data_IF_623416687945
#
_entry.id   IF_623416687945
#
_cell.length_a   1.000
_cell.length_b   1.000
_cell.length_c   1.000
_cell.angle_alpha   90.00
_cell.angle_beta   90.00
_cell.angle_gamma   90.00
#
_symmetry.space_group_name_H-M   'P 1'
#
loop_
_entity.id
_entity.type
_entity.pdbx_description
1 polymer ?
#
# COMPACT_ATOMS: atom_id res chain seq x y z
N UNK A 1 28.98 -0.97 49.54
CA UNK A 1 27.93 -2.15 49.64
C UNK A 1 27.37 -2.55 48.45
N UNK A 2 27.30 -3.94 48.46
CA UNK A 2 26.39 -5.03 47.84
C UNK A 2 27.22 -4.40 46.06
N UNK A 3 28.00 -5.02 45.41
CA UNK A 3 28.28 -5.36 44.29
C UNK A 3 27.55 -6.87 44.00
N UNK A 4 27.08 -7.21 42.73
CA UNK A 4 27.08 -8.73 42.32
C UNK A 4 27.14 -8.92 40.85
N UNK A 5 28.09 -9.28 40.74
CA UNK A 5 28.52 -9.76 39.54
C UNK A 5 28.28 -11.36 39.22
N UNK A 6 27.19 -11.39 38.33
CA UNK A 6 27.09 -12.85 38.18
C UNK A 6 27.15 -13.50 36.86
N UNK A 7 28.10 -13.77 36.99
CA UNK A 7 28.98 -14.40 35.96
C UNK A 7 28.26 -16.42 35.94
N UNK A 8 27.50 -16.73 34.81
CA UNK A 8 27.19 -17.63 34.87
C UNK A 8 27.66 -18.54 33.58
N UNK A 9 28.11 -19.97 33.22
CA UNK A 9 29.18 -20.08 32.89
C UNK A 9 28.20 -20.99 31.58
N UNK A 10 29.19 -21.22 30.40
CA UNK A 10 28.98 -22.54 29.75
C UNK A 10 28.78 -23.69 30.10
N UNK A 11 28.43 -24.92 29.64
CA UNK A 11 27.83 -26.29 29.61
C UNK A 11 27.40 -26.73 28.74
N UNK A 12 28.12 -27.45 27.67
CA UNK A 12 27.59 -28.03 26.46
C UNK A 12 27.46 -29.36 26.83
N UNK A 13 25.90 -29.72 26.42
CA UNK A 13 25.98 -31.14 26.87
C UNK A 13 26.07 -32.00 25.52
N UNK A 14 27.35 -32.91 25.29
CA UNK A 14 27.46 -33.86 24.53
C UNK A 14 26.36 -35.11 24.77
N UNK A 15 26.21 -35.62 24.18
CA UNK A 15 25.33 -36.87 24.11
C UNK A 15 25.76 -38.20 23.27
N UNK A 16 27.05 -38.55 23.56
CA UNK A 16 27.09 -39.77 22.69
C UNK A 16 26.16 -41.00 23.92
N UNK A 17 24.92 -41.58 22.91
CA UNK A 17 24.57 -42.76 23.69
C UNK A 17 24.63 -43.73 22.28
N UNK A 18 25.85 -45.07 23.09
CA UNK A 18 26.29 -46.02 22.73
C UNK A 18 25.16 -46.71 22.89
N UNK A 19 24.73 -47.50 21.24
CA UNK A 19 23.67 -49.19 21.08
C UNK A 19 24.60 -49.66 20.01
N UNK A 20 25.12 -50.27 20.81
CA UNK A 20 25.23 -52.06 19.80
C UNK A 20 24.41 -52.88 19.63
N UNK A 21 24.27 -52.78 18.46
CA UNK A 21 23.23 -54.17 17.78
C UNK A 21 23.88 -55.10 17.06
N UNK A 22 23.60 -56.66 17.44
CA UNK A 22 24.79 -57.48 16.80
C UNK A 22 24.18 -57.41 15.85
N UNK A 23 25.60 -57.83 14.60
CA UNK A 23 25.48 -58.01 13.23
C UNK A 23 24.68 -59.39 12.84
N UNK A 24 24.11 -59.66 12.37
CA UNK A 24 23.14 -60.46 11.40
C UNK A 24 23.64 -60.41 9.82
N UNK A 25 24.49 -61.63 8.98
CA UNK A 25 24.83 -61.09 8.01
C UNK A 25 23.83 -61.43 6.89
N UNK A 26 23.13 -60.04 6.72
CA UNK A 26 22.78 -60.09 5.52
C UNK A 26 22.70 -60.30 3.78
N UNK A 27 23.76 -61.08 3.18
CA UNK A 27 23.84 -60.62 2.05
C UNK A 27 23.04 -59.84 0.90
N UNK A 28 24.09 -58.64 0.77
CA UNK A 28 22.92 -57.52 0.29
C UNK A 28 23.40 -57.87 -1.49
N UNK A 29 22.37 -58.43 -1.91
CA UNK A 29 22.00 -58.41 -3.42
C UNK A 29 22.29 -56.80 -3.75
N UNK A 30 23.37 -56.66 -5.01
CA UNK A 30 23.37 -55.51 -5.90
C UNK A 30 22.13 -55.12 -6.04
N UNK A 31 21.85 -54.05 -5.50
CA UNK A 31 20.50 -53.11 -5.32
C UNK A 31 20.89 -52.20 -6.69
N UNK A 32 20.06 -51.84 -7.71
CA UNK A 32 20.54 -50.57 -8.73
C UNK A 32 20.78 -49.58 -8.08
N UNK A 33 21.67 -49.06 -8.62
CA UNK A 33 22.77 -47.90 -8.37
C UNK A 33 21.94 -46.59 -8.04
N UNK A 34 21.09 -46.03 -6.86
CA UNK A 34 19.92 -45.12 -7.17
C UNK A 34 20.66 -43.95 -7.86
N UNK A 35 20.03 -43.52 -9.09
CA UNK A 35 20.88 -42.45 -9.38
C UNK A 35 20.39 -41.04 -8.95
N UNK A 36 21.08 -40.15 -8.27
CA UNK A 36 21.36 -38.99 -7.31
C UNK A 36 19.75 -38.49 -8.04
N UNK A 37 19.24 -37.91 -7.31
CA UNK A 37 17.74 -37.21 -7.48
C UNK A 37 18.45 -35.80 -7.93
N UNK A 38 18.39 -35.50 -8.81
CA UNK A 38 18.97 -34.33 -9.71
C UNK A 38 18.37 -32.61 -8.81
N UNK A 39 19.44 -32.25 -7.79
CA UNK A 39 18.92 -31.34 -6.76
C UNK A 39 17.48 -30.12 -7.42
N UNK A 40 16.25 -30.18 -7.11
CA UNK A 40 15.41 -28.79 -7.77
C UNK A 40 16.22 -27.82 -7.97
N UNK A 41 16.06 -27.14 -8.61
CA UNK A 41 17.34 -25.66 -8.67
C UNK A 41 16.49 -24.64 -7.93
N UNK A 42 17.08 -23.69 -7.13
CA UNK A 42 16.51 -23.13 -6.12
C UNK A 42 15.37 -21.86 -6.50
N UNK A 43 14.31 -21.72 -6.26
CA UNK A 43 13.67 -20.65 -6.42
C UNK A 43 13.93 -19.99 -6.62
N UNK A 44 13.99 -18.68 -7.70
CA UNK A 44 14.09 -16.98 -7.66
C UNK A 44 13.34 -16.39 -6.81
N UNK A 45 14.39 -15.79 -6.30
CA UNK A 45 14.38 -14.88 -4.81
C UNK A 45 14.09 -13.36 -5.30
N UNK A 46 13.23 -12.68 -4.91
CA UNK A 46 13.03 -11.45 -5.34
C UNK A 46 14.40 -10.62 -4.87
N UNK A 47 14.71 -9.82 -5.93
CA UNK A 47 16.07 -8.57 -5.46
C UNK A 47 14.70 -7.19 -5.26
N UNK A 48 13.88 -6.81 -5.87
CA UNK A 48 13.49 -5.47 -5.76
C UNK A 48 11.57 -6.01 -5.58
N UNK A 49 10.92 -4.94 -4.49
CA UNK A 49 9.67 -5.43 -4.75
C UNK A 49 9.31 -3.48 -4.75
N UNK A 50 8.33 -3.11 -5.65
CA UNK A 50 7.76 -1.99 -5.26
C UNK A 50 6.39 -2.20 -5.07
N UNK A 51 5.98 -1.08 -3.87
CA UNK A 51 4.15 -1.22 -3.56
C UNK A 51 3.33 0.05 -4.40
N UNK A 52 2.81 0.45 -4.72
CA UNK A 52 1.82 1.19 -5.32
C UNK A 52 0.45 1.21 -4.45
N UNK A 53 0.72 2.36 -3.52
CA UNK A 53 -0.63 2.96 -2.79
C UNK A 53 -1.42 4.11 -3.93
N UNK A 54 -2.04 3.80 -4.05
CA UNK A 54 -3.50 4.62 -5.25
C UNK A 54 -4.68 4.61 -4.82
N UNK A 55 -5.14 6.21 -4.69
CA UNK A 55 -6.25 6.75 -4.69
C UNK A 55 -7.56 7.00 -5.69
N UNK A 56 -8.30 6.71 -5.58
CA UNK A 56 -9.10 6.94 -6.96
C UNK A 56 -10.30 6.90 -6.84
N UNK A 57 -11.17 7.90 -7.77
CA UNK A 57 -12.88 8.32 -7.86
C UNK A 57 -13.08 7.54 -9.12
N UNK A 58 -13.89 6.48 -9.06
CA UNK A 58 -14.61 5.91 -9.89
C UNK A 58 -15.44 6.81 -11.00
N UNK A 59 -15.78 6.19 -12.35
CA UNK A 59 -16.51 6.50 -12.83
C UNK A 59 -17.92 5.51 -12.66
N UNK A 60 -19.21 6.40 -12.19
CA UNK A 60 -20.28 5.41 -12.35
C UNK A 60 -20.99 5.61 -11.04
N UNK A 61 -21.76 4.26 -10.83
CA UNK A 61 -22.27 4.43 -9.31
C UNK A 61 -23.31 4.86 -9.03
N UNK A 62 -23.70 4.82 -7.67
CA UNK A 62 -24.53 6.01 -7.37
C UNK A 62 -23.79 7.40 -7.03
N UNK A 63 -22.42 7.25 -6.62
CA UNK A 63 -21.59 8.47 -6.53
C UNK A 63 -21.40 9.38 -7.48
N UNK A 64 -21.00 9.03 -8.31
CA UNK A 64 -20.82 9.94 -9.81
C UNK A 64 -21.23 9.11 -10.92
N UNK A 65 -22.24 9.21 -11.48
CA UNK A 65 -22.92 8.61 -12.61
C UNK A 65 -22.56 9.13 -13.65
N UNK A 66 -22.32 10.54 -13.62
CA UNK A 66 -22.08 11.09 -14.82
C UNK A 66 -20.43 11.62 -14.77
N UNK A 67 -19.61 10.66 -13.89
CA UNK A 67 -18.23 10.93 -13.85
C UNK A 67 -17.75 12.28 -13.16
N UNK A 68 -19.00 13.16 -12.38
CA UNK A 68 -18.49 14.33 -11.61
C UNK A 68 -19.40 13.81 -10.01
N UNK A 69 -18.52 14.53 -9.33
CA UNK A 69 -18.87 14.69 -8.11
C UNK A 69 -19.53 16.13 -7.48
N UNK A 70 -20.31 15.75 -6.52
CA UNK A 70 -20.74 17.13 -6.03
C UNK A 70 -19.40 17.62 -5.30
N UNK A 71 -19.00 19.07 -5.08
CA UNK A 71 -17.69 19.39 -3.88
C UNK A 71 -18.95 19.92 -2.53
N UNK A 72 -17.76 18.96 -1.55
CA UNK A 72 -18.42 19.15 -0.43
C UNK A 72 -18.97 20.74 0.22
N UNK A 73 -20.30 21.10 0.52
CA UNK A 73 -20.28 22.46 1.14
C UNK A 73 -19.16 22.61 1.99
N UNK A 74 -19.31 22.08 3.45
CA UNK A 74 -18.38 22.34 3.99
C UNK A 74 -16.64 22.40 3.89
N UNK A 75 -16.32 23.01 4.13
CA UNK A 75 -14.49 23.75 3.89
C UNK A 75 -14.21 23.71 2.52
N UNK A 76 -15.22 23.77 1.34
CA UNK A 76 -15.12 24.36 0.20
C UNK A 76 -15.91 25.36 -0.58
N UNK A 77 -16.41 26.21 0.68
CA UNK A 77 -17.02 27.25 0.20
C UNK A 77 -16.05 28.58 -0.29
N UNK A 78 -16.00 28.29 -1.80
CA UNK A 78 -15.50 29.95 -2.21
C UNK A 78 -16.41 30.69 -2.84
N UNK A 79 -17.10 31.25 -2.13
CA UNK A 79 -17.50 32.80 -2.53
C UNK A 79 -17.24 33.09 -3.77
N UNK A 80 -18.10 33.23 -4.88
CA UNK A 80 -17.38 34.11 -6.14
C UNK A 80 -16.77 35.00 -6.08
N UNK A 81 -16.07 35.46 -6.58
CA UNK A 81 -15.50 36.54 -6.81
C UNK A 81 -15.74 38.08 -6.09
N UNK A 82 -17.21 38.09 -6.23
CA UNK A 82 -18.47 38.82 -6.20
C UNK A 82 -18.96 38.75 -4.47
N UNK A 83 -18.64 37.70 -3.61
CA UNK A 83 -19.57 37.52 -2.24
C UNK A 83 -20.48 36.78 -2.38
N UNK A 84 -20.92 36.25 -3.48
CA UNK A 84 -22.29 35.44 -3.38
C UNK A 84 -21.87 33.56 -3.86
N UNK A 85 -23.02 33.15 -3.52
CA UNK A 85 -23.28 31.73 -3.41
C UNK A 85 -23.21 31.46 -4.87
N UNK A 86 -21.79 31.14 -5.67
CA UNK A 86 -21.78 30.35 -7.44
C UNK A 86 -22.36 29.35 -7.11
N UNK A 87 -22.40 28.75 -8.32
CA UNK A 87 -23.10 27.93 -8.88
C UNK A 87 -22.90 26.51 -8.15
N UNK A 88 -23.54 25.38 -8.01
CA UNK A 88 -23.34 23.67 -7.18
C UNK A 88 -22.32 23.67 -8.42
N UNK A 89 -20.94 23.13 -7.97
CA UNK A 89 -19.63 23.21 -8.52
C UNK A 89 -19.31 21.68 -8.18
N UNK A 90 -18.73 21.08 -9.70
CA UNK A 90 -18.70 19.53 -9.55
C UNK A 90 -17.02 19.19 -9.86
N UNK A 91 -16.66 18.38 -8.93
CA UNK A 91 -15.08 17.61 -9.22
C UNK A 91 -15.28 16.94 -10.39
N UNK A 92 -14.51 16.68 -11.60
CA UNK A 92 -13.92 15.70 -12.13
C UNK A 92 -13.38 14.54 -11.28
N UNK A 93 -14.68 13.28 -11.37
CA UNK A 93 -13.98 11.73 -11.63
C UNK A 93 -12.09 11.29 -11.95
N UNK A 94 -11.79 10.33 -11.85
CA UNK A 94 -10.26 9.93 -12.53
C UNK A 94 -11.08 8.62 -13.51
N UNK A 95 -12.58 7.99 -14.08
CA UNK A 95 -12.61 7.89 -15.18
C UNK A 95 -12.46 6.29 -15.45
N UNK A 96 -12.27 6.01 -14.04
CA UNK A 96 -11.80 4.19 -13.45
C UNK A 96 -12.95 3.58 -13.16
N UNK A 97 -13.25 2.50 -13.53
CA UNK A 97 -14.15 1.46 -13.76
C UNK A 97 -14.21 0.53 -12.76
N UNK A 98 -12.93 0.05 -12.07
CA UNK A 98 -12.42 -0.54 -11.15
C UNK A 98 -11.34 -1.01 -10.68
N UNK A 99 -10.26 -2.04 -9.95
CA UNK A 99 -9.14 -2.08 -9.83
C UNK A 99 -8.13 -2.16 -10.93
N UNK A 100 -6.66 -1.65 -10.95
CA UNK A 100 -5.93 -1.82 -12.57
C UNK A 100 -4.79 -1.17 -12.01
N UNK A 101 -3.94 -2.37 -11.87
CA UNK A 101 -2.50 -1.71 -11.98
C UNK A 101 -1.95 -0.71 -12.67
N UNK A 102 -1.25 -0.30 -12.17
CA UNK A 102 -0.11 1.17 -13.12
C UNK A 102 -1.48 1.64 -14.10
N UNK A 103 -2.56 2.14 -13.70
CA UNK A 103 -3.18 2.36 -14.80
C UNK A 103 -3.28 3.71 -15.21
N UNK A 104 -2.22 4.71 -14.71
CA UNK A 104 -2.36 6.31 -14.55
C UNK A 104 -3.87 7.05 -14.57
N UNK A 105 -4.96 6.51 -13.67
CA UNK A 105 -6.36 6.41 -13.14
C UNK A 105 -5.96 6.84 -11.68
N UNK A 106 -5.74 7.86 -11.14
CA UNK A 106 -5.82 7.91 -9.74
C UNK A 106 -5.57 9.32 -9.18
N UNK A 107 -6.25 9.79 -8.33
CA UNK A 107 -6.16 10.97 -7.42
C UNK A 107 -4.94 11.47 -6.63
N UNK A 108 -4.56 10.10 -6.22
CA UNK A 108 -3.04 10.09 -5.77
C UNK A 108 -2.02 8.52 -5.68
N UNK A 109 -1.07 8.78 -5.78
CA UNK A 109 -0.26 7.67 -6.25
C UNK A 109 0.97 7.90 -4.69
N UNK A 110 1.60 7.07 -4.25
CA UNK A 110 2.66 6.62 -3.25
C UNK A 110 3.11 5.40 -4.08
N UNK A 111 4.52 5.46 -4.64
CA UNK A 111 5.20 4.42 -4.95
C UNK A 111 6.21 4.14 -3.67
N UNK A 112 6.55 3.31 -3.22
CA UNK A 112 7.52 2.90 -2.76
C UNK A 112 8.24 1.50 -3.16
N UNK A 113 9.48 1.63 -2.80
CA UNK A 113 10.38 0.58 -3.48
C UNK A 113 11.61 0.22 -2.71
N UNK A 114 11.87 -1.41 -2.83
CA UNK A 114 12.74 -1.82 -2.01
C UNK A 114 13.82 -2.49 -2.48
N UNK A 115 15.11 -2.40 -2.42
CA UNK A 115 16.11 -3.00 -3.38
C UNK A 115 16.74 -3.96 -2.06
N UNK A 116 16.34 -4.80 -2.07
CA UNK A 116 17.07 -6.38 -0.94
C UNK A 116 18.18 -6.82 -1.82
N UNK A 117 18.83 -5.96 -2.39
CA UNK A 117 20.42 -6.35 -2.97
C UNK A 117 21.07 -5.48 -2.73
N UNK A 118 21.24 -3.63 -2.70
CA UNK A 118 21.42 -2.95 -2.73
C UNK A 118 21.59 -2.34 -0.84
N UNK A 119 20.22 -3.12 0.05
CA UNK A 119 19.69 -2.48 1.10
C UNK A 119 19.31 -1.56 0.92
N UNK A 120 18.32 -0.70 -0.37
CA UNK A 120 17.85 0.27 -0.14
C UNK A 120 16.64 0.75 -0.41
N UNK A 121 15.86 2.01 0.08
CA UNK A 121 14.66 1.99 -0.36
C UNK A 121 14.52 2.91 -1.28
N UNK A 122 13.52 3.45 -1.69
CA UNK A 122 13.03 5.05 -2.61
C UNK A 122 11.15 4.77 -2.43
N UNK A 123 11.04 6.45 -2.61
CA UNK A 123 9.91 6.63 -2.62
C UNK A 123 9.48 7.76 -3.46
N UNK A 124 8.59 7.74 -4.56
CA UNK A 124 8.44 8.59 -4.75
C UNK A 124 6.47 9.07 -4.96
N UNK A 125 6.00 9.78 -5.13
CA UNK A 125 4.57 10.16 -5.06
C UNK A 125 4.13 11.40 -6.24
N UNK A 126 2.86 11.03 -6.47
CA UNK A 126 2.15 11.95 -7.24
C UNK A 126 0.32 12.17 -7.26
N UNK A 127 0.15 13.97 -7.23
CA UNK A 127 -1.21 13.38 -7.24
C UNK A 127 -1.41 14.49 -8.61
N UNK A 128 -2.71 13.94 -9.10
CA UNK A 128 -3.21 14.61 -10.23
C UNK A 128 -4.15 15.67 -10.14
N UNK A 129 -4.14 16.65 -11.06
CA UNK A 129 -5.01 18.05 -10.85
C UNK A 129 -6.79 17.49 -10.60
N UNK A 130 -6.81 18.67 -9.94
CA UNK A 130 -8.35 18.01 -9.21
C UNK A 130 -9.24 19.15 -10.47
N UNK A 131 -9.78 18.84 -11.79
CA UNK A 131 -10.45 19.65 -12.41
C UNK A 131 -11.96 19.88 -11.93
N UNK A 132 -12.33 21.31 -12.28
CA UNK A 132 -13.83 21.79 -11.72
C UNK A 132 -14.65 21.94 -12.61
N UNK A 133 -15.68 21.98 -12.49
CA UNK A 133 -17.48 22.00 -13.54
C UNK A 133 -18.17 23.22 -12.61
N UNK A 134 -18.82 23.93 -13.57
CA UNK A 134 -20.00 24.57 -13.22
C UNK A 134 -21.32 23.57 -14.20
N UNK A 135 -22.52 23.91 -13.51
CA UNK A 135 -23.53 23.05 -14.37
C UNK A 135 -24.30 24.20 -14.89
N UNK A 136 -24.31 24.48 -16.04
CA UNK A 136 -25.41 25.25 -16.96
C UNK A 136 -26.13 24.95 -18.12
N UNK A 137 -27.19 25.13 -17.77
CA UNK A 137 -28.39 24.50 -18.48
C UNK A 137 -27.99 22.77 -18.79
N UNK A 138 -28.04 22.82 -17.42
CA UNK A 138 -28.12 21.02 -17.05
C UNK A 138 -27.07 20.27 -17.74
N UNK A 139 -25.56 20.68 -18.38
CA UNK A 139 -24.84 20.34 -18.91
C UNK A 139 -23.35 20.75 -18.10
N UNK A 140 -22.29 19.79 -18.15
CA UNK A 140 -20.79 20.72 -17.05
C UNK A 140 -20.41 21.13 -17.53
N UNK A 141 -19.78 22.09 -17.60
CA UNK A 141 -18.93 23.10 -18.49
C UNK A 141 -17.42 23.05 -17.43
N UNK A 142 -16.40 22.86 -18.21
CA UNK A 142 -14.91 23.04 -17.33
C UNK A 142 -14.76 24.10 -17.36
N UNK A 143 -14.11 24.75 -15.83
CA UNK A 143 -13.90 25.71 -15.49
C UNK A 143 -12.38 26.07 -15.39
N UNK A 144 -11.93 25.46 -14.61
CA UNK A 144 -10.25 25.30 -14.32
C UNK A 144 -10.01 24.12 -13.47
N UNK A 145 -8.36 23.79 -13.48
CA UNK A 145 -8.09 22.83 -12.57
C UNK A 145 -6.66 23.19 -11.65
N UNK A 146 -6.45 22.51 -10.67
CA UNK A 146 -5.78 22.73 -9.77
C UNK A 146 -5.34 21.49 -9.41
N UNK A 147 -3.66 21.22 -8.68
CA UNK A 147 -3.07 19.95 -8.42
C UNK A 147 -3.02 20.41 -6.78
N UNK A 148 -3.26 19.89 -6.36
CA UNK A 148 -2.75 19.97 -4.07
C UNK A 148 -1.14 19.55 -4.04
N UNK A 149 -0.94 20.07 -3.36
CA UNK A 149 0.21 19.89 -2.61
C UNK A 149 0.80 18.59 -1.90
N UNK A 150 2.38 18.15 -1.60
CA UNK A 150 2.47 16.54 -1.20
C UNK A 150 2.85 16.87 -0.18
N UNK A 151 2.68 18.12 0.91
CA UNK A 151 3.72 17.79 1.69
C UNK A 151 3.19 17.09 3.02
N UNK A 152 1.72 16.86 2.89
CA UNK A 152 1.46 16.01 3.91
C UNK A 152 1.58 14.33 3.52
N UNK A 153 2.06 14.01 2.15
CA UNK A 153 2.48 12.82 1.90
C UNK A 153 4.27 12.59 2.57
N UNK A 154 4.46 11.75 3.21
CA UNK A 154 5.75 11.28 4.89
C UNK A 154 6.00 10.25 4.99
N UNK A 155 7.05 9.94 5.03
CA UNK A 155 7.75 8.77 5.32
C UNK A 155 7.92 9.02 6.54
N UNK A 156 7.60 7.78 7.81
CA UNK A 156 7.90 8.12 9.56
C UNK A 156 8.73 7.11 9.49
N UNK A 157 9.77 7.59 10.47
CA UNK A 157 10.96 7.34 10.81
C UNK A 157 12.08 6.62 9.83
N UNK A 158 13.08 6.06 10.36
CA UNK A 158 13.57 5.48 9.28
C UNK A 158 13.46 3.96 8.69
N UNK A 159 13.22 4.09 7.30
CA UNK A 159 12.82 2.91 6.79
C UNK A 159 13.78 1.77 6.74
N UNK A 160 13.71 0.68 6.98
CA UNK A 160 14.34 -0.51 7.18
C UNK A 160 14.60 -1.61 6.18
N UNK A 161 16.15 -1.61 5.50
CA UNK A 161 16.03 -2.93 4.47
C UNK A 161 17.34 -3.84 4.48
N UNK A 162 16.70 -4.37 4.78
CA UNK A 162 17.92 -5.86 4.83
C UNK A 162 17.72 -6.50 3.40
N UNK A 163 18.33 -7.90 3.50
CA UNK A 163 18.61 -8.68 2.74
C UNK A 163 17.72 -9.51 2.26
N UNK A 164 16.52 -9.74 3.89
CA UNK A 164 15.17 -10.97 3.79
C UNK A 164 13.73 -9.80 4.20
N UNK A 165 14.01 -8.26 4.47
CA UNK A 165 12.89 -7.82 4.30
C UNK A 165 13.00 -6.59 4.13
N UNK A 166 11.78 -5.58 3.80
CA UNK A 166 12.15 -4.03 4.24
C UNK A 166 10.85 -4.05 5.10
N UNK A 167 11.00 -2.91 5.70
CA UNK A 167 9.94 -1.82 6.55
C UNK A 167 9.57 -0.45 6.43
N UNK A 168 8.45 0.17 5.93
CA UNK A 168 8.46 1.32 6.14
C UNK A 168 6.88 1.82 6.82
N UNK A 169 6.99 2.92 7.25
CA UNK A 169 5.56 3.62 7.52
C UNK A 169 5.45 4.66 6.86
N UNK A 170 4.32 5.06 6.43
CA UNK A 170 3.75 6.17 5.59
C UNK A 170 2.80 6.94 6.41
N UNK A 171 2.67 8.44 6.23
CA UNK A 171 1.60 8.88 6.08
C UNK A 171 1.14 9.61 5.16
N UNK A 172 -0.25 9.70 4.67
CA UNK A 172 -0.68 10.20 3.54
C UNK A 172 -2.09 11.17 4.08
N UNK A 173 -1.74 12.80 3.72
CA UNK A 173 -2.95 13.80 3.60
C UNK A 173 -2.47 15.00 2.45
N UNK A 174 -3.74 14.52 0.89
CA UNK A 174 -3.93 15.66 0.10
C UNK A 174 -5.13 16.16 0.41
N UNK A 175 -5.28 17.25 0.28
CA UNK A 175 -6.38 18.18 0.38
C UNK A 175 -6.97 18.22 -1.07
N UNK A 176 -8.32 18.96 -0.96
CA UNK A 176 -8.97 19.24 -2.53
C UNK A 176 -8.30 20.64 -2.53
N UNK A 177 -8.06 21.03 -3.96
CA UNK A 177 -6.60 22.31 -3.92
C UNK A 177 -8.22 23.21 -4.08
N UNK A 178 -9.27 23.27 -3.70
CA UNK A 178 -10.13 24.24 -4.21
C UNK A 178 -10.73 24.39 -3.07
N UNK A 179 -10.53 23.55 -1.95
CA UNK A 179 -11.32 23.36 -0.55
C UNK A 179 -10.43 24.11 0.62
N UNK A 180 -10.39 24.60 1.77
CA UNK A 180 -9.39 24.79 2.86
C UNK A 180 -9.54 23.48 3.44
N UNK A 181 -8.31 23.09 4.56
CA UNK A 181 -7.17 22.10 4.62
C UNK A 181 -8.09 20.78 5.00
N UNK A 182 -10.06 20.78 5.43
CA UNK A 182 -10.87 19.96 6.26
C UNK A 182 -11.55 18.84 5.11
N UNK A 183 -11.03 19.28 3.78
CA UNK A 183 -11.62 17.99 2.76
C UNK A 183 -9.88 17.21 2.56
N UNK A 184 -9.32 16.43 3.34
CA UNK A 184 -8.10 15.48 2.78
C UNK A 184 -8.76 14.63 2.50
N UNK A 185 -7.60 13.62 1.76
CA UNK A 185 -7.41 12.29 1.70
C UNK A 185 -6.66 11.93 2.70
N UNK A 186 -7.12 11.18 3.79
CA UNK A 186 -5.94 10.72 4.79
C UNK A 186 -5.76 8.79 4.94
N UNK A 187 -4.88 8.45 5.16
CA UNK A 187 -4.87 6.83 5.37
C UNK A 187 -2.74 7.34 5.74
N UNK A 188 -2.60 6.13 6.77
CA UNK A 188 -1.56 5.74 6.93
C UNK A 188 -1.25 4.05 6.79
N UNK A 189 -0.28 3.79 6.85
CA UNK A 189 0.46 2.39 6.54
C UNK A 189 1.49 2.29 7.53
N UNK A 190 1.71 0.98 7.98
CA UNK A 190 3.43 0.04 8.24
C UNK A 190 3.38 -0.63 7.37
N UNK A 191 4.09 -1.13 6.60
CA UNK A 191 4.28 -2.10 5.58
C UNK A 191 5.49 -2.95 6.10
N UNK A 192 5.77 -4.55 5.74
CA UNK A 192 6.74 -5.23 5.85
C UNK A 192 6.92 -5.97 4.94
N UNK A 193 7.94 -5.83 3.92
CA UNK A 193 7.67 -6.68 2.41
C UNK A 193 8.78 -7.90 2.78
N UNK A 194 8.54 -9.12 2.53
CA UNK A 194 9.78 -9.95 2.89
C UNK A 194 9.98 -10.22 1.10
N UNK A 195 11.07 -10.93 1.17
CA UNK A 195 11.87 -11.59 0.21
C UNK A 195 11.49 -12.89 -0.21
N UNK A 196 10.47 -13.62 0.36
CA UNK A 196 10.10 -14.66 -0.01
C UNK A 196 8.90 -14.59 -0.78
N UNK A 197 8.10 -13.67 -0.65
CA UNK A 197 6.89 -12.75 -1.06
C UNK A 197 5.69 -12.64 0.03
N UNK A 198 6.01 -13.06 1.21
CA UNK A 198 5.27 -12.37 2.31
C UNK A 198 5.31 -10.63 2.20
N UNK A 199 4.12 -9.86 2.87
CA UNK A 199 3.50 -8.69 2.84
C UNK A 199 2.54 -9.24 4.30
N UNK A 200 3.17 -7.89 5.19
CA UNK A 200 2.42 -7.83 6.15
C UNK A 200 2.05 -6.07 6.20
N UNK A 201 0.65 -5.52 6.36
CA UNK A 201 0.47 -4.37 5.97
C UNK A 201 -0.85 -3.85 7.25
N UNK A 202 -0.55 -3.18 8.02
CA UNK A 202 -1.42 -2.40 9.05
C UNK A 202 -1.48 -0.80 9.03
N UNK A 203 -2.65 -0.58 8.38
CA UNK A 203 -3.19 0.90 8.54
C UNK A 203 -4.42 1.52 8.38
N UNK A 204 -4.64 2.70 8.42
CA UNK A 204 -6.21 3.26 8.68
C UNK A 204 -6.21 4.14 6.94
N UNK A 205 -7.03 4.06 6.33
CA UNK A 205 -7.61 5.01 5.48
C UNK A 205 -9.26 5.45 5.58
N UNK A 206 -9.52 6.90 4.85
CA UNK A 206 -10.52 7.01 4.74
C UNK A 206 -11.39 6.42 4.41
N UNK A 207 -13.01 6.54 4.27
CA UNK A 207 -13.47 5.74 3.07
C UNK A 207 -14.19 6.45 2.07
N UNK A 208 -12.95 7.48 1.52
CA UNK A 208 -13.53 8.24 0.43
C UNK A 208 -12.10 8.33 -0.15
N UNK A 209 -11.47 8.33 -1.21
CA UNK A 209 -12.18 7.77 -2.20
C UNK A 209 -11.96 6.70 -2.25
N UNK A 210 -11.77 5.01 -3.23
CA UNK A 210 -11.39 4.19 -3.17
C UNK A 210 -10.09 4.32 -3.31
N UNK A 211 -9.50 3.27 -2.22
CA UNK A 211 -8.06 2.86 -2.03
C UNK A 211 -7.43 1.80 -2.60
N UNK A 212 -6.04 1.42 -3.23
CA UNK A 212 -6.01 -0.02 -3.58
C UNK A 212 -4.43 0.29 -3.01
N UNK A 213 -3.85 -0.95 -2.78
CA UNK A 213 -2.05 -1.27 -2.66
C UNK A 213 -2.27 -2.47 -3.67
N UNK A 214 -1.06 -2.33 -4.60
CA UNK A 214 -0.39 -3.43 -5.59
C UNK A 214 1.01 -3.50 -4.70
N UNK A 215 1.22 -4.72 -5.69
CA UNK A 215 3.14 -5.05 -4.63
C UNK A 215 3.01 -5.48 -6.67
N UNK A 216 4.44 -5.12 -7.29
CA UNK A 216 5.43 -5.27 -8.54
C UNK A 216 6.81 -6.04 -7.50
N UNK A 217 6.74 -7.16 -7.84
CA UNK A 217 7.90 -8.04 -7.66
C UNK A 217 9.31 -7.96 -8.70
N UNK A 218 10.13 -8.16 -8.74
CA UNK A 218 11.58 -8.23 -9.71
C UNK A 218 12.26 -9.29 -8.78
N UNK A 219 12.22 -10.37 -9.83
CA UNK A 219 13.49 -11.27 -9.35
C UNK A 219 14.27 -11.88 -9.83
N UNK A 220 15.33 -12.73 -9.08
CA UNK A 220 16.84 -12.76 -9.28
C UNK A 220 16.99 -13.31 -10.65
N UNK A 221 15.82 -13.88 -11.56
CA UNK A 221 16.24 -13.83 -13.31
C UNK A 221 15.59 -13.44 -14.05
N UNK A 222 15.06 -12.05 -13.97
CA UNK A 222 14.73 -10.82 -14.11
C UNK A 222 13.06 -10.75 -14.16
N UNK A 223 12.50 -11.98 -14.34
CA UNK A 223 10.81 -12.12 -14.22
C UNK A 223 10.31 -11.08 -12.99
N UNK A 224 8.74 -10.36 -13.87
CA UNK A 224 8.10 -9.64 -12.96
C UNK A 224 6.90 -10.72 -12.77
N UNK A 225 6.55 -10.49 -11.16
CA UNK A 225 5.17 -10.55 -10.89
C UNK A 225 4.35 -9.45 -10.52
N UNK A 226 3.08 -9.28 -10.40
CA UNK A 226 2.19 -7.99 -9.43
C UNK A 226 1.36 -8.55 -8.87
N UNK A 227 0.51 -8.39 -7.40
CA UNK A 227 -0.80 -8.66 -7.49
C UNK A 227 -1.71 -7.47 -6.37
N UNK A 228 -2.71 -7.22 -6.59
CA UNK A 228 -3.75 -6.73 -5.53
C UNK A 228 -3.02 -7.30 -3.98
N UNK A 229 -2.91 -6.31 -3.25
CA UNK A 229 -3.01 -6.58 -1.95
C UNK A 229 -3.92 -6.24 -1.11
N UNK A 230 -4.81 -4.96 -1.37
CA UNK A 230 -5.83 -5.25 -0.82
C UNK A 230 -6.63 -4.07 -2.18
N UNK A 231 -8.01 -3.94 -2.04
CA UNK A 231 -8.80 -2.74 -2.84
C UNK A 231 -10.03 -2.19 -1.72
N UNK A 232 -10.54 -1.32 -1.33
CA UNK A 232 -11.46 -0.54 -0.89
C UNK A 232 -12.22 0.30 -1.78
N UNK A 233 -13.62 0.10 -1.70
CA UNK A 233 -14.63 0.66 -2.48
C UNK A 233 -15.00 2.09 -1.77
N UNK A 234 -14.98 3.15 -2.06
CA UNK A 234 -15.64 4.50 -1.41
C UNK A 234 -16.83 3.82 -1.67
N UNK A 235 -17.22 4.60 -0.04
CA UNK A 235 -19.01 4.76 0.77
C UNK A 235 -19.48 6.09 0.68
N UNK A 236 -18.77 7.25 1.21
CA UNK A 236 -19.92 8.55 0.70
C UNK A 236 -18.12 9.77 1.19
N UNK A 237 -18.87 10.62 -0.08
CA UNK A 237 -18.39 12.08 -0.58
C UNK A 237 -18.29 12.38 1.10
N UNK A 238 -18.84 12.46 1.54
CA UNK A 238 -19.20 12.88 3.55
C UNK A 238 -18.11 12.29 4.16
N UNK A 239 -17.39 10.90 3.70
CA UNK A 239 -15.93 10.48 4.79
C UNK A 239 -14.50 11.51 4.17
N UNK A 240 -14.54 12.53 3.37
CA UNK A 240 -13.45 13.36 3.07
C UNK A 240 -14.04 14.70 3.72
N UNK A 241 -14.82 15.03 4.44
CA UNK A 241 -15.28 16.00 5.30
C UNK A 241 -15.96 15.46 6.79
N UNK A 242 -15.17 16.12 8.02
CA UNK A 242 -15.05 15.43 8.81
C UNK A 242 -16.43 15.76 9.66
N UNK A 243 -17.11 15.63 9.49
CA UNK A 243 -18.95 15.99 9.45
C UNK A 243 -19.53 14.45 10.16
N UNK A 244 -19.01 13.68 9.82
CA UNK A 244 -19.40 12.86 10.67
C UNK A 244 -19.00 11.43 11.39
N UNK A 245 -17.86 11.97 12.20
CA UNK A 245 -17.20 11.56 13.13
C UNK A 245 -16.12 10.33 12.40
N UNK A 246 -14.83 10.52 12.89
CA UNK A 246 -14.04 9.54 12.47
C UNK A 246 -14.02 8.17 12.69
N UNK A 247 -15.05 7.76 13.52
CA UNK A 247 -15.60 6.15 13.80
C UNK A 247 -16.27 5.57 12.47
N UNK A 248 -16.89 6.62 11.58
CA UNK A 248 -17.88 6.55 10.54
C UNK A 248 -17.07 6.33 9.12
N UNK A 249 -16.12 7.01 9.48
CA UNK A 249 -15.37 7.25 8.03
C UNK A 249 -14.01 7.59 8.03
N UNK A 250 -13.42 6.80 9.31
CA UNK A 250 -11.81 6.48 8.47
C UNK A 250 -12.13 4.54 9.26
N UNK A 251 -12.04 3.61 8.69
CA UNK A 251 -11.54 2.14 9.11
C UNK A 251 -9.97 1.86 9.34
N UNK A 252 -10.08 1.16 10.39
CA UNK A 252 -8.62 0.37 10.59
C UNK A 252 -8.12 -1.05 9.94
N UNK A 253 -7.62 -1.20 9.25
CA UNK A 253 -7.59 -2.21 8.29
C UNK A 253 -6.09 -3.50 8.78
N UNK A 254 -5.85 -4.66 8.43
CA UNK A 254 -4.77 -5.38 8.64
C UNK A 254 -4.70 -6.10 7.56
N UNK A 255 -4.04 -6.36 6.58
CA UNK A 255 -3.99 -7.23 6.02
C UNK A 255 -2.39 -8.14 6.05
N UNK A 256 -2.77 -9.29 5.58
CA UNK A 256 -1.37 -9.89 6.17
C UNK A 256 -1.67 -11.31 4.63
N UNK A 257 -0.66 -11.14 3.38
CA UNK A 257 -1.04 -11.88 2.70
C UNK A 257 0.56 -13.20 2.89
N UNK A 258 0.28 -14.60 2.88
CA UNK A 258 0.79 -15.66 2.54
C UNK A 258 1.55 -14.91 1.40
N UNK A 259 2.62 -16.43 1.65
CA UNK A 259 3.09 -16.92 0.40
C UNK A 259 2.59 -17.25 -0.97
#
# INVERSE_FOLDING_TARGET
MISLKSTAARTALAMAAVLGIAAVGAVVADGPEIEPVASAKPAPKIVKSELYYETYIPKGGSIAPQGYIDTPDVGCHNFGKDGKKKADWWNGVDNRVGPAFKSGQFRTQVVLSFDFKKKKWGERHKINPTARYAKVGGKFVYEDSRTANDDGIRVEGEPRVSSTKGQIAVTHAATNPWCSAVAAIDWTVVMTVHRDGRTEVVGSHDKMPNHELWREDTYSNGKKSHRLIFSHKLTSPNCLVDYVGEAVCKGLHRYRIPR
#
